data_IF_008421720506
#
_entry.id   IF_008421720506
#
_cell.length_a   1.000
_cell.length_b   1.000
_cell.length_c   1.000
_cell.angle_alpha   90.00
_cell.angle_beta   90.00
_cell.angle_gamma   90.00
#
_symmetry.space_group_name_H-M   'P 1'
#
loop_
_entity.id
_entity.type
_entity.pdbx_description
1 polymer ?
#
# COMPACT_ATOMS: atom_id res chain seq x y z
N UNK A 1 -0.86 6.03 -6.75
CA UNK A 1 -0.22 4.82 -6.96
C UNK A 1 -0.84 4.20 -7.85
N UNK A 2 -0.75 3.92 -9.39
CA UNK A 2 -1.47 3.61 -10.23
C UNK A 2 -0.89 1.95 -10.41
N UNK A 3 -1.71 0.80 -10.34
CA UNK A 3 -1.35 -0.41 -10.54
C UNK A 3 -0.09 -0.60 -11.73
N UNK A 4 0.70 -1.52 -11.29
CA UNK A 4 1.71 -1.91 -12.41
C UNK A 4 1.72 -3.86 -12.08
N UNK A 5 1.17 -4.16 -13.34
CA UNK A 5 1.16 -5.79 -13.89
C UNK A 5 2.43 -5.98 -14.78
N UNK A 6 3.13 -7.01 -14.34
CA UNK A 6 4.20 -7.65 -14.88
C UNK A 6 4.07 -8.46 -16.15
N UNK A 7 2.96 -8.87 -16.15
CA UNK A 7 2.17 -9.79 -17.39
C UNK A 7 1.59 -8.90 -18.52
N UNK A 8 1.11 -7.51 -18.07
CA UNK A 8 0.49 -6.36 -18.87
C UNK A 8 1.40 -5.56 -19.76
N UNK A 9 2.34 -5.18 -18.64
CA UNK A 9 2.99 -4.24 -19.21
C UNK A 9 4.55 -3.75 -18.78
N UNK A 10 4.99 -3.17 -19.97
CA UNK A 10 6.90 -2.80 -19.35
C UNK A 10 6.38 -1.98 -18.35
N UNK A 11 7.66 -2.04 -17.90
CA UNK A 11 8.04 -0.82 -16.86
C UNK A 11 8.15 0.55 -17.33
N UNK A 12 9.14 0.55 -18.59
CA UNK A 12 8.94 1.81 -19.24
C UNK A 12 7.47 2.28 -19.68
N UNK A 13 6.56 1.48 -20.48
CA UNK A 13 5.38 1.68 -20.86
C UNK A 13 4.91 2.51 -19.63
N UNK A 14 4.44 1.76 -18.14
CA UNK A 14 4.03 2.29 -17.35
C UNK A 14 4.64 3.92 -16.78
N UNK A 15 5.78 3.81 -16.58
CA UNK A 15 6.26 5.18 -16.08
C UNK A 15 5.98 5.96 -17.05
N UNK A 16 6.15 5.55 -18.39
CA UNK A 16 5.18 7.02 -18.97
C UNK A 16 4.26 7.28 -19.35
N UNK A 17 3.59 6.29 -19.26
CA UNK A 17 1.47 6.73 -18.85
C UNK A 17 1.65 7.48 -17.60
N UNK A 18 1.99 6.78 -16.46
CA UNK A 18 2.51 7.69 -15.01
C UNK A 18 2.49 8.57 -15.03
N UNK A 19 3.73 8.93 -15.86
CA UNK A 19 4.26 10.80 -15.83
C UNK A 19 3.09 11.28 -17.07
N UNK A 20 2.59 11.13 -18.16
CA UNK A 20 1.76 11.35 -18.54
C UNK A 20 0.33 11.71 -18.20
N UNK A 21 0.12 11.24 -17.26
CA UNK A 21 -1.49 11.37 -16.05
C UNK A 21 -1.16 12.18 -15.38
N UNK A 22 0.01 12.48 -14.63
CA UNK A 22 0.63 13.25 -14.11
C UNK A 22 0.79 14.86 -14.22
N UNK A 23 0.63 15.08 -15.67
CA UNK A 23 0.97 16.01 -16.01
C UNK A 23 -0.18 16.52 -16.64
N UNK A 24 -1.20 15.58 -16.83
CA UNK A 24 -2.60 16.19 -17.45
C UNK A 24 -3.27 16.51 -16.01
N UNK A 25 -3.37 16.04 -14.92
CA UNK A 25 -3.51 16.23 -13.49
C UNK A 25 -3.07 17.39 -13.27
N UNK A 26 -2.09 18.10 -13.29
CA UNK A 26 -0.92 19.65 -12.78
C UNK A 26 -1.91 20.44 -14.11
N UNK A 27 -2.06 20.05 -15.01
CA UNK A 27 -2.74 20.86 -15.93
C UNK A 27 -3.87 21.62 -15.76
N UNK A 28 -4.50 20.19 -15.56
CA UNK A 28 -5.92 20.39 -14.69
C UNK A 28 -6.44 21.03 -13.73
N UNK A 29 -5.28 21.21 -12.80
CA UNK A 29 -5.30 21.88 -11.39
C UNK A 29 -5.49 23.39 -11.57
N UNK A 30 -3.92 23.89 -12.63
CA UNK A 30 -3.73 24.85 -13.14
C UNK A 30 -4.69 25.39 -13.85
N UNK A 31 -5.32 25.11 -14.77
CA UNK A 31 -7.28 25.39 -14.93
C UNK A 31 -8.15 25.54 -14.55
N UNK A 32 -7.90 25.39 -13.09
CA UNK A 32 -8.99 25.35 -11.84
C UNK A 32 -8.57 26.32 -10.86
N UNK A 33 -7.23 27.08 -11.05
CA UNK A 33 -6.63 27.64 -10.37
C UNK A 33 -6.19 26.60 -8.58
N UNK A 34 -5.99 25.41 -8.84
CA UNK A 34 -5.90 24.47 -7.51
C UNK A 34 -4.46 24.51 -7.50
N UNK A 35 -4.28 25.01 -6.14
CA UNK A 35 -2.40 25.09 -5.96
C UNK A 35 -2.48 23.38 -5.89
N UNK A 36 -1.55 22.95 -6.06
CA UNK A 36 -0.89 21.24 -6.57
C UNK A 36 -0.19 20.51 -4.96
N UNK A 37 -0.82 20.16 -4.29
CA UNK A 37 -0.34 19.36 -2.77
C UNK A 37 1.15 19.30 -3.50
N UNK A 38 2.10 18.41 -2.66
CA UNK A 38 3.37 17.81 -3.24
C UNK A 38 2.81 16.32 -3.27
N UNK A 39 3.20 16.14 -4.41
CA UNK A 39 2.91 14.59 -4.80
C UNK A 39 4.47 13.77 -4.98
N UNK A 40 4.29 12.25 -4.68
CA UNK A 40 5.14 11.48 -4.46
C UNK A 40 4.47 10.33 -5.63
N UNK A 41 5.55 10.31 -6.35
CA UNK A 41 4.97 9.32 -7.21
C UNK A 41 5.17 8.03 -7.49
N UNK A 42 4.45 6.78 -7.50
CA UNK A 42 4.53 5.57 -6.98
C UNK A 42 3.81 4.48 -8.07
N UNK A 43 4.13 3.09 -7.70
CA UNK A 43 3.17 2.44 -7.70
C UNK A 43 2.85 1.42 -7.40
N UNK A 44 1.54 0.70 -7.19
CA UNK A 44 1.27 -0.13 -6.69
C UNK A 44 1.62 -1.66 -7.21
N UNK A 45 2.37 -2.39 -7.14
CA UNK A 45 3.22 -3.60 -7.57
C UNK A 45 2.07 -4.57 -7.65
N UNK A 46 1.69 -5.46 -8.64
CA UNK A 46 0.99 -6.66 -8.23
C UNK A 46 1.91 -7.62 -8.02
N UNK A 47 2.17 -8.85 -6.82
CA UNK A 47 2.76 -9.51 -6.91
C UNK A 47 3.00 -10.48 -8.21
N UNK A 48 3.84 -11.17 -8.89
CA UNK A 48 4.74 -11.93 -9.69
C UNK A 48 5.85 -12.72 -9.37
N UNK A 49 5.84 -13.98 -9.34
CA UNK A 49 6.64 -14.88 -9.00
C UNK A 49 8.17 -14.65 -9.68
N UNK A 50 8.96 -14.69 -8.87
CA UNK A 50 10.22 -14.22 -9.21
C UNK A 50 10.19 -12.52 -9.07
N UNK A 51 9.67 -11.97 -8.56
CA UNK A 51 9.89 -10.75 -8.48
C UNK A 51 10.86 -10.10 -7.44
N UNK A 52 11.38 -10.92 -6.75
CA UNK A 52 12.64 -10.46 -6.14
C UNK A 52 13.83 -10.19 -6.52
N UNK A 53 13.97 -11.48 -7.35
CA UNK A 53 15.16 -10.89 -8.65
C UNK A 53 15.36 -10.11 -10.14
N UNK A 54 13.18 -9.63 -10.19
CA UNK A 54 13.66 -8.77 -10.87
C UNK A 54 14.45 -7.49 -11.04
N UNK A 55 15.28 -7.57 -12.03
CA UNK A 55 15.92 -6.37 -12.17
C UNK A 55 15.00 -4.77 -12.07
N UNK A 56 14.15 -4.68 -12.38
CA UNK A 56 12.98 -3.53 -12.76
C UNK A 56 12.54 -2.66 -11.61
N UNK A 57 12.17 -3.95 -10.92
CA UNK A 57 11.27 -3.53 -9.24
C UNK A 57 11.49 -2.52 -8.92
N UNK A 58 13.18 -2.24 -8.53
CA UNK A 58 13.57 -1.01 -7.92
C UNK A 58 12.90 0.88 -8.84
N UNK A 59 12.61 -0.07 -10.08
CA UNK A 59 12.05 1.91 -10.73
C UNK A 59 10.92 1.69 -10.50
N UNK A 60 10.08 1.05 -9.85
CA UNK A 60 8.69 0.91 -9.32
C UNK A 60 8.36 1.15 -7.83
N UNK A 61 9.58 1.85 -7.36
CA UNK A 61 9.35 2.85 -6.12
C UNK A 61 8.46 3.89 -6.43
N UNK A 62 8.61 4.21 -4.48
CA UNK A 62 7.83 5.69 -4.74
C UNK A 62 9.33 6.24 -5.18
N UNK A 63 8.77 7.75 -5.91
CA UNK A 63 10.35 8.05 -6.47
C UNK A 63 11.20 8.66 -5.28
N UNK A 64 12.22 8.96 -6.03
CA UNK A 64 13.39 9.41 -5.16
C UNK A 64 13.66 8.46 -3.56
N UNK A 65 12.62 7.17 -3.60
CA UNK A 65 13.01 6.77 -2.52
C UNK A 65 13.28 4.77 -2.85
N UNK A 66 13.74 3.97 -1.47
CA UNK A 66 13.48 2.71 -1.76
C UNK A 66 12.21 2.16 -1.30
N UNK A 67 10.83 2.72 -1.34
CA UNK A 67 9.49 1.88 -0.73
C UNK A 67 8.67 1.63 -1.68
N UNK A 68 8.72 0.56 -1.80
CA UNK A 68 7.49 -0.39 -2.69
C UNK A 68 6.59 -0.50 -2.18
N UNK A 69 5.55 -0.16 -2.79
CA UNK A 69 4.31 -0.72 -2.28
C UNK A 69 3.68 -1.72 -3.08
N UNK A 70 3.81 -3.13 -2.40
CA UNK A 70 3.41 -3.97 -3.03
C UNK A 70 1.80 -4.89 -2.72
N UNK A 71 1.14 -5.17 -3.64
CA UNK A 71 -0.39 -5.81 -3.63
C UNK A 71 0.00 -7.46 -3.97
N UNK A 72 -0.51 -8.03 -2.62
CA UNK A 72 -0.25 -9.40 -2.62
C UNK A 72 -1.33 -10.37 -3.40
N UNK A 73 -0.57 -11.54 -3.51
CA UNK A 73 -2.00 -12.35 -3.81
C UNK A 73 -3.06 -12.29 -3.37
N UNK A 74 -4.28 -12.50 -3.59
CA UNK A 74 -5.78 -13.06 -3.41
C UNK A 74 -5.38 -14.46 -3.38
N UNK A 75 -4.51 -14.94 -2.73
CA UNK A 75 -4.56 -16.86 -2.67
C UNK A 75 -3.97 -17.05 -1.28
N UNK A 76 -3.88 -18.67 -0.82
CA UNK A 76 -2.90 -19.04 -0.29
C UNK A 76 -1.52 -18.38 -0.20
N UNK A 77 -0.72 -17.83 0.28
CA UNK A 77 0.81 -17.75 0.30
C UNK A 77 1.39 -18.89 0.23
N UNK A 78 2.71 -19.13 -0.14
CA UNK A 78 3.21 -20.11 -0.09
C UNK A 78 4.81 -19.79 -0.30
N UNK A 79 6.16 -20.93 0.28
CA UNK A 79 7.14 -20.48 -0.06
C UNK A 79 7.66 -19.65 -0.82
N UNK A 80 7.17 -19.78 -2.12
CA UNK A 80 7.84 -19.07 -2.99
C UNK A 80 7.46 -17.50 -2.78
N UNK A 81 5.95 -16.87 -2.43
CA UNK A 81 6.42 -15.84 -2.08
C UNK A 81 6.99 -15.32 -1.06
N UNK A 82 7.17 -15.76 -0.13
CA UNK A 82 7.89 -15.66 1.14
C UNK A 82 9.68 -15.15 1.02
N UNK A 83 10.26 -16.14 0.27
CA UNK A 83 11.47 -16.29 -0.81
C UNK A 83 11.37 -14.67 -1.34
N UNK A 84 10.48 -14.37 -2.66
CA UNK A 84 10.75 -12.88 -2.72
C UNK A 84 10.53 -11.84 -2.22
N UNK A 85 9.86 -11.80 -1.05
CA UNK A 85 9.61 -10.49 -0.48
C UNK A 85 10.51 -10.59 0.45
N UNK A 86 11.29 -11.61 0.90
CA UNK A 86 12.40 -11.87 1.86
C UNK A 86 13.87 -11.27 1.01
N UNK A 87 13.66 -11.69 -0.37
CA UNK A 87 14.76 -11.51 -0.79
C UNK A 87 14.68 -9.72 -1.57
N UNK A 88 13.71 -9.22 -1.71
CA UNK A 88 13.17 -7.60 -1.79
C UNK A 88 13.66 -6.78 -0.43
N UNK A 89 13.69 -7.75 0.81
CA UNK A 89 13.59 -7.14 1.75
C UNK A 89 15.37 -7.16 2.25
N UNK A 90 15.78 -7.93 2.13
CA UNK A 90 17.26 -8.45 2.57
C UNK A 90 18.29 -8.34 1.23
N UNK A 91 17.99 -8.62 0.25
CA UNK A 91 19.14 -8.36 -0.45
C UNK A 91 19.08 -7.06 -1.71
N UNK A 92 18.05 -6.84 -1.69
CA UNK A 92 17.77 -5.89 -2.52
C UNK A 92 17.77 -4.67 -1.84
N UNK A 93 17.29 -4.15 -0.39
CA UNK A 93 17.55 -3.78 0.66
C UNK A 93 15.83 -2.45 0.64
N UNK A 94 15.22 -3.09 -0.36
CA UNK A 94 13.55 -2.57 0.00
C UNK A 94 12.82 -1.79 1.26
N UNK A 95 12.25 -1.46 0.87
CA UNK A 95 11.40 -0.99 2.50
C UNK A 95 9.96 -1.15 1.82
N UNK A 96 9.24 -1.99 2.12
CA UNK A 96 7.82 -3.03 1.78
C UNK A 96 6.76 -2.41 2.24
N UNK A 97 5.80 -1.89 2.13
CA UNK A 97 4.78 -1.44 2.22
C UNK A 97 3.22 -2.55 1.72
N UNK A 98 3.08 -3.28 2.40
CA UNK A 98 1.86 -4.28 1.70
C UNK A 98 1.08 -3.97 1.78
N UNK A 99 0.10 -3.42 0.81
CA UNK A 99 -1.03 -2.75 0.47
C UNK A 99 -1.90 -3.48 1.46
N UNK A 100 -3.24 -2.84 1.63
CA UNK A 100 -4.83 -3.57 1.85
C UNK A 100 -4.85 -4.66 2.64
N UNK A 101 -3.91 -4.96 3.29
CA UNK A 101 -3.46 -6.07 4.46
C UNK A 101 -4.76 -6.51 4.90
N UNK A 102 -5.56 -5.73 5.21
CA UNK A 102 -6.89 -7.00 5.64
C UNK A 102 -7.93 -7.60 4.32
N UNK A 103 -7.60 -7.17 3.51
CA UNK A 103 -8.27 -8.38 2.56
C UNK A 103 -7.38 -9.28 2.08
N UNK A 104 -6.04 -10.04 2.00
CA UNK A 104 -5.58 -11.49 2.14
C UNK A 104 -5.89 -12.11 3.44
N UNK A 105 -6.25 -11.62 4.85
CA UNK A 105 -6.22 -12.37 5.60
C UNK A 105 -7.05 -13.71 5.13
N UNK A 106 -8.40 -13.37 4.53
CA UNK A 106 -9.41 -14.49 4.29
C UNK A 106 -8.99 -16.21 3.67
N UNK A 107 -7.77 -15.62 2.86
CA UNK A 107 -7.34 -16.34 1.87
C UNK A 107 -6.50 -17.43 2.83
N UNK A 108 -5.66 -17.44 4.05
CA UNK A 108 -4.71 -17.44 4.95
C UNK A 108 -5.28 -18.45 5.60
N UNK A 109 -5.46 -19.55 5.35
CA UNK A 109 -6.09 -21.09 5.66
C UNK A 109 -4.43 -21.74 6.40
N UNK A 110 -3.51 -21.82 6.29
CA UNK A 110 -2.38 -21.79 6.42
C UNK A 110 -1.43 -20.69 6.97
N UNK A 111 -1.33 -20.18 8.68
CA UNK A 111 -1.03 -18.78 9.07
C UNK A 111 0.49 -19.13 8.64
N UNK A 112 1.24 -19.91 8.37
CA UNK A 112 3.09 -20.21 8.92
C UNK A 112 3.51 -19.27 7.45
N UNK A 113 3.27 -19.08 6.48
CA UNK A 113 3.52 -18.07 5.46
C UNK A 113 3.39 -16.93 5.37
N UNK A 114 1.81 -16.65 6.17
CA UNK A 114 1.70 -14.91 6.80
C UNK A 114 2.96 -14.80 7.91
N UNK A 115 2.94 -15.77 8.75
CA UNK A 115 3.49 -15.59 10.13
C UNK A 115 5.36 -15.01 9.46
N UNK A 116 5.56 -15.72 8.26
CA UNK A 116 6.99 -15.67 8.04
C UNK A 116 7.37 -14.70 6.90
N UNK A 117 6.20 -13.50 6.10
CA UNK A 117 6.25 -12.67 6.05
C UNK A 117 6.31 -11.54 6.77
N UNK A 118 5.18 -11.43 7.96
CA UNK A 118 5.25 -10.48 9.40
C UNK A 118 6.66 -10.78 10.06
N UNK A 119 7.36 -11.91 9.99
CA UNK A 119 8.52 -11.96 10.64
C UNK A 119 9.95 -11.04 9.81
N UNK A 120 9.24 -10.39 8.89
CA UNK A 120 9.92 -9.40 7.82
C UNK A 120 10.02 -8.38 8.19
N UNK A 121 10.66 -7.52 8.03
CA UNK A 121 10.29 -5.90 8.62
C UNK A 121 10.08 -5.17 7.66
N UNK A 122 8.56 -5.26 7.20
CA UNK A 122 7.51 -5.13 6.40
C UNK A 122 6.61 -4.12 7.18
N UNK A 123 5.92 -2.91 6.81
CA UNK A 123 5.08 -1.94 6.89
C UNK A 123 3.69 -2.51 6.20
N UNK A 124 2.49 -2.22 6.37
CA UNK A 124 1.51 -2.73 6.21
C UNK A 124 0.05 -1.78 5.84
N UNK A 125 -0.30 -1.57 4.96
CA UNK A 125 -1.06 -0.19 5.08
C UNK A 125 -2.85 -1.21 4.88
N UNK A 126 -3.49 -0.27 5.60
CA UNK A 126 -4.78 -0.67 5.70
C UNK A 126 -6.10 0.12 4.66
N UNK A 127 -6.78 -0.09 4.57
CA UNK A 127 -8.02 0.94 3.84
C UNK A 127 -8.55 1.14 4.21
N UNK A 128 -9.02 2.10 4.54
CA UNK A 128 -9.91 3.41 5.07
C UNK A 128 -10.65 3.34 4.45
N UNK A 129 -11.22 2.55 3.72
CA UNK A 129 -13.37 2.00 3.70
C UNK A 129 -13.39 0.92 4.51
N UNK A 130 -12.20 0.29 4.66
CA UNK A 130 -12.67 -1.52 6.32
C UNK A 130 -12.98 -0.60 7.26
N UNK A 131 -12.86 0.34 7.62
CA UNK A 131 -13.04 0.82 9.12
C UNK A 131 -14.85 1.83 9.02
N UNK A 132 -14.91 1.95 7.69
CA UNK A 132 -16.45 2.71 7.55
C UNK A 132 -18.03 1.30 7.86
N UNK A 133 -17.34 -0.04 6.73
CA UNK A 133 -18.55 -0.62 6.78
C UNK A 133 -18.39 -1.82 7.75
N UNK A 134 -19.50 -1.85 8.96
CA UNK A 134 -19.92 -2.68 9.70
C UNK A 134 -19.43 -3.71 9.81
N UNK A 135 -19.35 -4.06 8.11
CA UNK A 135 -19.18 -5.91 8.28
C UNK A 135 -17.28 -6.25 8.04
N UNK A 136 -16.82 -5.12 7.90
CA UNK A 136 -15.01 -5.24 7.97
C UNK A 136 -14.40 -4.09 9.01
N UNK A 137 -15.17 -3.49 9.32
CA UNK A 137 -14.98 -2.55 10.88
C UNK A 137 -14.24 -3.46 11.88
N UNK A 138 -14.63 -4.14 12.17
CA UNK A 138 -14.33 -5.16 13.49
C UNK A 138 -12.69 -5.72 13.08
N UNK A 139 -12.45 -6.30 11.89
CA UNK A 139 -11.36 -7.18 11.61
C UNK A 139 -10.89 -5.87 11.67
N UNK A 140 -10.73 -4.97 10.87
CA UNK A 140 -9.60 -3.75 10.58
C UNK A 140 -9.36 -2.90 11.83
N UNK A 141 -10.73 -2.73 12.45
CA UNK A 141 -9.94 -2.00 13.95
C UNK A 141 -8.83 -3.50 14.91
N UNK A 142 -8.92 -5.04 14.52
CA UNK A 142 -8.72 -5.82 15.49
C UNK A 142 -7.10 -6.04 14.43
N UNK A 143 -7.57 -5.23 13.48
CA UNK A 143 -5.40 -5.13 12.97
C UNK A 143 -4.39 -4.24 13.89
N UNK A 144 -5.25 -3.22 13.54
CA UNK A 144 -4.81 -1.93 14.56
C UNK A 144 -4.15 -2.38 16.20
N UNK A 145 -5.39 -2.80 16.87
CA UNK A 145 -5.38 -3.13 18.35
C UNK A 145 -3.95 -4.59 18.83
N UNK A 146 -4.02 -5.21 17.49
CA UNK A 146 -3.19 -6.38 17.64
C UNK A 146 -1.26 -5.88 18.44
N UNK A 147 -1.46 -4.57 17.24
CA UNK A 147 -0.18 -3.95 17.23
C UNK A 147 0.79 -5.01 17.14
N UNK A 148 0.43 -5.89 16.32
CA UNK A 148 1.99 -7.07 15.73
C UNK A 148 2.76 -6.06 14.32
N UNK A 149 1.98 -5.24 14.12
CA UNK A 149 2.15 -5.44 12.40
C UNK A 149 2.42 -3.57 12.27
N UNK A 150 3.36 -2.59 11.92
CA UNK A 150 3.36 -1.21 11.46
C UNK A 150 1.93 -0.90 10.37
N UNK A 151 1.73 0.06 10.70
CA UNK A 151 0.12 0.27 9.51
C UNK A 151 0.24 1.76 9.47
N UNK A 152 0.12 1.87 8.11
CA UNK A 152 -0.09 3.40 7.87
C UNK A 152 -1.07 3.08 7.37
N UNK A 153 -2.37 4.28 6.52
CA UNK A 153 -3.60 4.27 5.81
C UNK A 153 -3.59 4.49 4.73
N UNK A 154 -4.49 4.03 3.92
CA UNK A 154 -4.69 4.36 2.24
C UNK A 154 -6.22 4.71 2.09
N UNK A 155 -6.31 5.43 1.45
CA UNK A 155 -7.40 5.33 0.64
C UNK A 155 -8.39 4.71 -0.26
N UNK A 156 -7.11 4.20 -1.28
CA UNK A 156 -7.01 2.99 -2.01
C UNK A 156 -8.25 3.72 -3.25
N UNK A 157 -8.44 5.33 -3.27
CA UNK A 157 -8.77 5.98 -3.93
C UNK A 157 -9.18 5.67 -5.76
N UNK A 158 -10.13 5.38 -6.34
CA UNK A 158 -9.90 5.17 -7.89
C UNK A 158 -10.90 6.24 -8.85
N UNK A 159 -11.82 6.78 -7.82
CA UNK A 159 -13.00 7.56 -8.55
C UNK A 159 -13.93 8.61 -7.17
N UNK A 160 -14.47 8.91 -7.97
CA UNK A 160 -15.39 9.90 -7.11
C UNK A 160 -16.95 9.01 -7.06
N UNK A 161 -17.26 7.89 -7.70
CA UNK A 161 -18.35 6.85 -7.35
C UNK A 161 -18.21 6.17 -6.33
N UNK A 162 -17.64 4.93 -7.19
CA UNK A 162 -17.63 3.72 -6.08
C UNK A 162 -16.26 3.73 -5.10
N UNK A 163 -15.19 3.99 -5.32
CA UNK A 163 -13.93 3.86 -4.22
C UNK A 163 -13.42 5.15 -4.38
N UNK A 164 -14.21 6.14 -3.34
CA UNK A 164 -13.61 7.27 -3.37
C UNK A 164 -12.98 7.54 -2.15
N UNK A 165 -12.14 8.62 -2.15
CA UNK A 165 -11.30 9.28 -1.21
C UNK A 165 -11.98 9.56 0.44
N UNK A 166 -11.95 8.77 0.57
CA UNK A 166 -12.67 7.98 2.20
C UNK A 166 -11.45 8.49 3.26
N UNK A 167 -10.30 8.65 3.08
CA UNK A 167 -9.20 8.79 4.56
C UNK A 167 -9.68 9.57 5.60
N UNK A 168 -10.13 10.36 5.48
CA UNK A 168 -10.89 11.51 6.84
C UNK A 168 -11.87 10.63 7.19
N UNK A 169 -13.17 10.10 7.06
CA UNK A 169 -13.92 9.39 7.31
C UNK A 169 -13.72 7.94 8.30
N UNK A 170 -12.65 7.31 7.44
CA UNK A 170 -11.74 6.24 8.29
C UNK A 170 -11.64 7.01 9.52
N UNK A 171 -10.20 7.80 9.21
CA UNK A 171 -9.61 8.39 10.39
C UNK A 171 -10.79 9.01 11.32
N UNK A 172 -11.75 8.92 11.51
CA UNK A 172 -12.54 9.85 12.29
C UNK A 172 -13.21 8.57 12.85
N UNK A 173 -13.32 7.56 12.42
CA UNK A 173 -13.45 6.16 12.88
C UNK A 173 -12.70 5.53 14.20
N UNK A 174 -11.10 5.59 13.08
CA UNK A 174 -10.30 5.17 14.36
C UNK A 174 -9.92 6.08 15.60
N UNK A 175 -10.27 7.35 15.05
CA UNK A 175 -9.75 8.14 16.37
C UNK A 175 -11.16 8.44 17.29
N UNK A 176 -12.54 8.04 17.34
CA UNK A 176 -13.21 7.64 18.00
C UNK A 176 -13.16 6.23 18.49
N UNK A 177 -13.00 5.40 18.11
CA UNK A 177 -12.85 3.98 18.32
C UNK A 177 -11.44 3.60 19.30
N UNK A 178 -10.52 4.12 18.69
CA UNK A 178 -8.93 3.80 19.87
C UNK A 178 -8.68 5.03 19.94
N UNK A 179 -9.09 6.36 19.90
CA UNK A 179 -8.92 7.35 20.18
C UNK A 179 -7.82 8.42 19.64
N UNK A 180 -7.89 9.87 19.87
CA UNK A 180 -6.85 10.57 18.94
C UNK A 180 -5.30 10.02 18.99
N UNK A 181 -4.91 10.16 20.23
CA UNK A 181 -3.54 9.47 20.17
C UNK A 181 -3.19 8.54 19.35
N UNK A 182 -3.75 7.41 19.66
CA UNK A 182 -3.95 6.32 18.51
C UNK A 182 -3.28 6.33 17.05
N UNK A 183 -4.64 7.20 16.87
CA UNK A 183 -4.58 8.19 15.20
C UNK A 183 -3.08 8.73 14.80
N UNK A 184 -2.41 9.64 16.14
CA UNK A 184 -1.50 10.50 16.00
C UNK A 184 -0.28 9.52 15.69
N UNK A 185 0.05 8.60 16.26
CA UNK A 185 1.00 7.77 16.28
C UNK A 185 1.13 6.73 14.76
N UNK A 186 -0.21 6.56 14.28
CA UNK A 186 -0.33 5.94 13.02
C UNK A 186 0.54 7.32 12.10
N UNK A 187 0.37 8.85 12.39
CA UNK A 187 0.52 9.50 11.36
C UNK A 187 1.90 10.05 11.48
N UNK A 188 2.20 9.71 12.39
CA UNK A 188 3.94 9.81 12.93
C UNK A 188 4.45 8.56 12.24
N UNK A 189 3.99 6.93 11.96
CA UNK A 189 4.73 6.48 11.39
C UNK A 189 4.30 6.54 9.86
N UNK A 190 3.50 7.41 9.30
CA UNK A 190 3.42 7.73 7.61
C UNK A 190 4.46 8.85 7.53
N UNK A 191 4.37 10.04 8.15
CA UNK A 191 5.77 10.86 8.21
C UNK A 191 7.17 10.21 8.23
N UNK A 192 7.46 9.42 8.83
CA UNK A 192 8.64 8.57 9.07
C UNK A 192 9.28 7.94 8.09
N UNK A 193 8.17 7.53 7.21
CA UNK A 193 8.56 5.94 6.24
C UNK A 193 8.26 6.92 4.89
N UNK A 194 7.05 7.80 5.07
CA UNK A 194 6.90 8.58 3.38
C UNK A 194 7.95 9.79 3.04
N UNK A 195 8.60 10.58 2.12
CA UNK A 195 9.22 11.05 2.15
C UNK A 195 8.69 12.53 2.12
#
# INVERSE_FOLDING_TARGET
>A
TPHFYAGKDSVENFLDRREKSYQRLLFRMEEKSIEPPVFYKGAEVYYFTGMGKAEMVPELCIEGTNILLLEMPFAQWDKGVVEDVKFLVQKRKLTLIIAHIERYYPFQKDKKYWEAVFDLPVYTQINTESFLSWRTRHRALGFLKSGDHEVILGSDCHNMKTRLPNLQEGRNVIACKLGAQYLQEIDALGERILP
#
